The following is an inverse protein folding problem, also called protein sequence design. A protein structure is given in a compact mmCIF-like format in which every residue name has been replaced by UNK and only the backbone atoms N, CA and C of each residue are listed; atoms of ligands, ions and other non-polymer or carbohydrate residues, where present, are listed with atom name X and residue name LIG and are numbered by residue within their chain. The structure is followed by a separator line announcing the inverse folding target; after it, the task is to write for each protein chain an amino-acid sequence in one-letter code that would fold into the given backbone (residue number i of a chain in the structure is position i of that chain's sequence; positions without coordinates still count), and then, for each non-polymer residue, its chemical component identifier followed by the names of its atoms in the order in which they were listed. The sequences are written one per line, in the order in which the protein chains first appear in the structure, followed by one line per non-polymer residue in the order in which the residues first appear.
data_IF_254868073172
#
_entry.id   IF_254868073172
#
_cell.length_a   1.000
_cell.length_b   1.000
_cell.length_c   1.000
_cell.angle_alpha   90.00
_cell.angle_beta   90.00
_cell.angle_gamma   90.00
#
_symmetry.space_group_name_H-M   'P 1'
#
loop_
_entity.id
_entity.type
_entity.pdbx_description
1 polymer ?
#
# COMPACT_ATOMS: atom_id res chain seq x y z
N UNK A 1 -12.37 17.36 -14.88
CA UNK A 1 -12.78 16.89 -13.94
C UNK A 1 -12.32 15.27 -13.65
N UNK A 2 -11.75 15.45 -12.77
CA UNK A 2 -11.44 14.05 -12.71
C UNK A 2 -12.19 12.69 -12.40
N UNK A 3 -12.88 11.66 -13.15
CA UNK A 3 -13.29 10.69 -13.03
C UNK A 3 -13.53 9.34 -12.62
N UNK A 4 -13.78 8.95 -11.34
CA UNK A 4 -13.52 7.73 -11.18
C UNK A 4 -14.12 6.43 -11.84
N UNK A 5 -13.75 5.82 -12.74
CA UNK A 5 -14.28 4.82 -13.75
C UNK A 5 -15.07 3.49 -12.24
N UNK A 6 -15.76 2.87 -12.97
CA UNK A 6 -16.13 1.56 -12.37
C UNK A 6 -15.26 0.66 -12.44
N UNK A 7 -14.43 0.08 -11.66
CA UNK A 7 -13.39 -1.22 -11.62
C UNK A 7 -11.92 -0.50 -11.41
N UNK A 8 -11.78 0.71 -10.95
CA UNK A 8 -10.70 1.43 -11.01
C UNK A 8 -10.63 1.35 -9.58
N UNK A 9 -8.94 1.00 -9.23
CA UNK A 9 -8.52 1.24 -7.70
C UNK A 9 -8.27 2.60 -7.02
N UNK A 10 -9.08 3.06 -6.28
CA UNK A 10 -8.46 4.35 -5.60
C UNK A 10 -8.09 4.17 -3.88
N UNK A 11 -7.46 5.14 -3.53
CA UNK A 11 -7.27 5.27 -1.84
C UNK A 11 -8.46 6.68 -1.60
N UNK A 12 -9.13 5.80 -0.23
CA UNK A 12 -10.21 6.37 0.25
C UNK A 12 -8.97 7.01 1.92
N UNK A 13 -9.74 8.05 1.97
CA UNK A 13 -8.93 8.41 3.32
C UNK A 13 -10.01 7.64 4.57
N UNK A 14 -8.89 6.95 5.94
CA UNK A 14 -9.59 6.21 6.95
C UNK A 14 -9.29 6.65 7.87
N UNK A 15 -10.10 7.04 8.98
CA UNK A 15 -9.82 7.50 10.59
C UNK A 15 -8.76 6.87 10.72
N UNK A 16 -9.09 5.32 11.02
CA UNK A 16 -8.06 4.69 11.46
C UNK A 16 -6.29 4.38 10.53
N UNK A 17 -6.66 4.30 9.69
CA UNK A 17 -5.82 3.77 8.65
C UNK A 17 -5.27 4.81 7.62
N UNK A 18 -5.40 6.02 7.93
CA UNK A 18 -5.26 7.13 6.91
C UNK A 18 -5.71 7.07 5.38
N UNK A 19 -5.36 5.69 5.07
CA UNK A 19 -5.77 5.66 3.70
C UNK A 19 -5.80 3.84 3.62
N UNK A 20 -6.73 3.54 2.45
CA UNK A 20 -7.21 2.10 2.73
C UNK A 20 -7.48 2.07 0.63
N UNK A 21 -6.86 1.06 -0.07
CA UNK A 21 -7.39 0.63 -1.46
C UNK A 21 -8.81 0.40 -1.14
N UNK A 22 -9.43 0.80 -2.40
CA UNK A 22 -10.70 0.36 -2.78
C UNK A 22 -11.10 0.19 -4.40
N UNK A 23 -12.03 -0.35 -4.42
CA UNK A 23 -12.32 -0.65 -5.89
C UNK A 23 -13.89 0.19 -5.82
N UNK A 24 -13.56 1.03 -7.09
CA UNK A 24 -14.88 1.68 -7.25
C UNK A 24 -16.28 0.60 -8.23
N UNK A 25 -17.58 0.91 -7.67
CA UNK A 25 -18.81 -0.11 -7.91
C UNK A 25 -19.58 0.80 -8.77
N UNK A 26 -19.18 2.40 -8.81
CA UNK A 26 -20.18 2.84 -9.56
C UNK A 26 -19.15 4.53 -10.35
N UNK A 27 -19.45 4.46 -11.28
CA UNK A 27 -18.71 5.59 -11.98
C UNK A 27 -18.96 7.25 -11.26
N UNK A 28 -18.07 8.01 -10.51
CA UNK A 28 -18.73 9.42 -9.64
C UNK A 28 -17.48 10.18 -9.98
N UNK A 29 -17.80 11.23 -10.18
CA UNK A 29 -16.59 12.44 -10.35
C UNK A 29 -16.30 13.03 -9.00
N UNK A 30 -14.78 13.48 -9.04
CA UNK A 30 -14.58 14.47 -7.42
C UNK A 30 -15.36 15.16 -7.31
N UNK A 31 -15.81 15.02 -5.99
CA UNK A 31 -17.20 16.11 -5.87
C UNK A 31 -18.50 15.58 -5.43
N UNK A 32 -18.39 14.34 -5.60
CA UNK A 32 -19.86 13.30 -5.63
C UNK A 32 -19.92 12.44 -4.88
N UNK A 33 -21.22 11.81 -4.70
CA UNK A 33 -21.51 10.42 -3.82
C UNK A 33 -20.76 9.61 -4.32
N UNK A 34 -20.21 8.52 -3.89
CA UNK A 34 -19.49 7.48 -4.43
C UNK A 34 -20.05 6.18 -3.87
N UNK A 35 -20.53 4.53 -4.06
CA UNK A 35 -19.80 3.71 -3.87
C UNK A 35 -18.48 2.94 -3.83
N UNK A 36 -17.63 2.56 -2.70
CA UNK A 36 -16.64 1.96 -3.17
C UNK A 36 -16.76 0.41 -2.29
N UNK A 37 -15.62 -0.71 -2.62
CA UNK A 37 -15.32 -1.72 -1.86
C UNK A 37 -13.86 -1.79 -1.69
N UNK A 38 -14.10 -2.14 -0.32
CA UNK A 38 -12.98 -2.41 -0.13
C UNK A 38 -12.10 -3.26 -0.31
N UNK A 39 -11.05 -3.83 0.28
CA UNK A 39 -10.11 -5.13 -0.05
C UNK A 39 -10.65 -6.03 1.13
N UNK A 40 -11.40 -5.64 2.26
CA UNK A 40 -11.87 -6.50 3.13
C UNK A 40 -13.33 -6.85 2.76
N UNK A 41 -14.19 -6.47 1.49
CA UNK A 41 -15.17 -6.70 1.11
C UNK A 41 -16.26 -5.96 1.18
N UNK A 42 -16.12 -5.01 2.33
CA UNK A 42 -16.68 -3.73 2.93
C UNK A 42 -17.62 -3.05 1.96
N UNK A 43 -18.65 -2.61 1.45
CA UNK A 43 -18.98 -1.58 0.56
C UNK A 43 -19.13 -0.09 1.82
N UNK A 44 -18.60 0.71 1.36
CA UNK A 44 -18.51 2.28 1.42
C UNK A 44 -19.07 3.10 1.06
N UNK A 45 -19.75 4.08 1.64
CA UNK A 45 -20.15 5.06 1.04
C UNK A 45 -19.61 6.23 1.13
N UNK A 46 -18.47 6.78 0.38
CA UNK A 46 -18.11 7.99 0.24
C UNK A 46 -18.27 9.60 -0.03
N UNK A 47 -18.43 9.97 0.77
CA UNK A 47 -18.77 11.83 0.90
C UNK A 47 -18.38 12.31 0.21
N UNK A 48 -18.90 13.48 -0.28
CA UNK A 48 -18.46 14.47 -1.41
C UNK A 48 -17.22 15.25 -0.51
N UNK A 49 -17.04 15.19 0.45
CA UNK A 49 -16.10 15.52 1.14
C UNK A 49 -14.74 14.80 0.97
N UNK A 50 -15.17 13.11 1.01
CA UNK A 50 -13.81 12.43 1.34
C UNK A 50 -13.45 11.80 -0.40
N UNK A 51 -14.49 12.27 -1.34
CA UNK A 51 -14.11 12.09 -2.84
C UNK A 51 -13.77 12.96 -3.36
N UNK A 52 -12.80 13.97 -2.92
CA UNK A 52 -11.91 14.99 -3.24
C UNK A 52 -10.42 14.41 -2.70
N UNK A 53 -10.47 13.95 -1.36
CA UNK A 53 -9.25 13.38 -1.24
C UNK A 53 -8.73 12.01 -2.09
N UNK A 54 -9.50 11.39 -2.52
CA UNK A 54 -9.29 10.10 -3.05
C UNK A 54 -8.30 10.43 -4.23
N UNK A 55 -7.36 9.57 -4.19
CA UNK A 55 -6.23 9.71 -5.11
C UNK A 55 -6.39 8.25 -5.97
N UNK A 56 -5.84 8.01 -7.40
CA UNK A 56 -5.50 6.84 -7.95
C UNK A 56 -5.18 5.80 -7.17
N UNK A 57 -4.94 4.80 -7.39
CA UNK A 57 -4.35 3.43 -7.16
C UNK A 57 -4.09 2.54 -8.21
N UNK A 58 -2.57 2.49 -8.27
CA UNK A 58 -2.10 1.22 -9.44
C UNK A 58 -2.79 -0.28 -8.70
N UNK A 59 -2.46 -1.05 -9.29
CA UNK A 59 -3.24 -2.28 -8.97
C UNK A 59 -2.06 -2.93 -8.66
N UNK A 60 -0.49 -2.76 -9.26
CA UNK A 60 0.95 -3.26 -8.48
C UNK A 60 0.94 -2.73 -7.27
N UNK A 61 0.49 -1.25 -6.52
CA UNK A 61 0.83 -1.04 -5.37
C UNK A 61 0.51 -2.17 -4.36
N UNK A 62 -0.67 -2.83 -4.79
CA UNK A 62 -1.38 -3.63 -4.00
C UNK A 62 -0.81 -5.37 -3.67
N UNK A 63 0.27 -5.77 -4.89
CA UNK A 63 1.21 -6.72 -4.68
C UNK A 63 2.44 -6.49 -3.64
N UNK A 64 2.30 -7.17 -2.41
CA UNK A 64 3.57 -7.64 -1.19
C UNK A 64 4.29 -7.79 -2.31
N UNK A 65 5.01 -8.05 -2.84
CA UNK A 65 6.02 -8.80 -3.38
C UNK A 65 7.39 -7.60 -4.02
N UNK A 66 6.93 -6.48 -3.78
CA UNK A 66 7.56 -5.57 -4.15
C UNK A 66 8.96 -5.44 -2.81
N UNK A 67 9.97 -5.61 -3.43
CA UNK A 67 11.32 -5.48 -2.65
C UNK A 67 11.81 -3.94 -2.76
N UNK A 68 11.72 -3.45 -3.75
CA UNK A 68 12.18 -1.89 -3.74
C UNK A 68 11.31 -1.03 -4.54
N UNK A 69 10.77 -0.59 -3.77
CA UNK A 69 9.41 0.68 -3.95
C UNK A 69 9.55 1.81 -4.81
N UNK A 70 10.90 1.97 -5.64
CA UNK A 70 11.22 2.61 -6.73
C UNK A 70 10.46 2.21 -8.48
N UNK A 71 10.54 0.63 -8.23
CA UNK A 71 9.82 -0.41 -9.19
C UNK A 71 8.23 0.32 -9.26
N UNK A 72 7.78 0.81 -8.50
CA UNK A 72 6.28 1.57 -8.50
C UNK A 72 6.51 2.62 -9.57
N UNK A 73 5.32 2.29 -10.47
CA UNK A 73 5.03 3.62 -11.64
C UNK A 73 4.90 5.11 -10.49
N UNK A 74 3.56 4.87 -9.66
CA UNK A 74 3.48 6.18 -8.93
C UNK A 74 3.78 5.93 -7.57
N UNK A 75 5.02 6.17 -6.99
CA UNK A 75 5.20 6.70 -5.40
C UNK A 75 4.92 7.47 -4.62
N UNK A 76 3.22 7.25 -4.23
CA UNK A 76 2.75 8.12 -3.10
C UNK A 76 2.98 7.73 -1.66
N UNK A 77 2.76 8.58 -1.05
CA UNK A 77 2.70 8.42 1.01
C UNK A 77 1.95 7.58 0.81
N UNK A 78 0.57 6.66 0.33
CA UNK A 78 -0.17 6.53 0.51
C UNK A 78 0.27 4.94 0.12
N UNK A 79 0.96 4.88 -0.73
CA UNK A 79 1.73 3.70 -1.34
C UNK A 79 2.78 2.73 -0.82
N UNK A 80 3.11 4.04 0.02
CA UNK A 80 4.52 3.54 0.84
C UNK A 80 3.81 2.64 1.95
N UNK A 81 2.80 3.43 2.56
CA UNK A 81 2.33 2.91 3.33
C UNK A 81 1.75 1.74 3.82
N UNK A 82 0.88 1.66 2.50
CA UNK A 82 -0.05 0.32 2.24
C UNK A 82 1.28 -1.02 1.88
N UNK A 83 1.91 -0.43 1.26
CA UNK A 83 3.02 -1.70 1.16
C UNK A 83 3.46 -1.82 2.38
N UNK A 84 4.20 -0.78 3.07
CA UNK A 84 4.81 -0.78 4.16
C UNK A 84 3.82 -2.14 5.60
N UNK A 85 2.81 -1.81 5.44
CA UNK A 85 1.70 -2.54 6.09
C UNK A 85 1.59 -3.56 5.62
N UNK A 86 1.38 -4.24 4.31
CA UNK A 86 1.39 -5.75 3.70
C UNK A 86 2.47 -6.29 3.96
N UNK A 87 3.55 -5.92 3.50
CA UNK A 87 4.87 -6.63 4.26
C UNK A 87 4.98 -6.67 6.04
N UNK A 88 4.93 -6.09 6.74
CA UNK A 88 4.73 -5.94 7.62
C UNK A 88 3.84 -7.15 8.25
N UNK A 89 2.27 -7.45 8.16
CA UNK A 89 1.91 -8.30 8.12
C UNK A 89 2.47 -9.67 8.09
N UNK A 90 3.30 -9.81 6.88
CA UNK A 90 3.39 -10.95 6.44
C UNK A 90 5.30 -11.42 7.03
N UNK A 91 5.90 -10.38 8.31
CA UNK A 91 6.92 -10.73 8.91
C UNK A 91 7.87 -10.15 7.81
N UNK A 92 8.03 -9.16 7.15
CA UNK A 92 9.04 -8.75 6.25
C UNK A 92 9.01 -7.47 6.83
N UNK A 93 10.34 -6.92 7.28
CA UNK A 93 10.30 -5.87 8.33
C UNK A 93 11.69 -5.04 7.63
N UNK A 94 11.95 -5.11 6.38
CA UNK A 94 13.18 -5.00 5.84
C UNK A 94 12.23 -4.42 4.22
N UNK A 95 12.50 -3.23 3.47
CA UNK A 95 11.90 -1.93 2.51
C UNK A 95 12.80 -1.13 1.91
N UNK A 96 13.20 -1.82 0.93
CA UNK A 96 14.47 -0.98 0.13
C UNK A 96 13.53 0.07 -0.84
N UNK A 97 13.55 1.69 -0.37
CA UNK A 97 13.35 2.68 -1.16
C UNK A 97 14.89 3.05 -2.11
N UNK A 98 15.50 2.34 -2.95
CA UNK A 98 16.45 2.65 -4.26
C UNK A 98 17.53 2.29 -3.23
N UNK A 99 18.86 3.58 -2.59
CA UNK A 99 19.31 3.77 -1.59
C UNK A 99 19.00 3.37 0.03
N UNK A 100 17.80 4.19 0.00
CA UNK A 100 17.32 3.85 1.87
C UNK A 100 16.63 2.13 1.51
N UNK A 101 17.22 1.80 3.14
CA UNK A 101 16.52 0.79 3.95
C UNK A 101 15.79 1.29 4.81
N UNK A 102 13.97 0.94 4.59
CA UNK A 102 13.63 1.13 6.37
C UNK A 102 13.15 -0.41 6.39
N UNK A 103 13.47 -0.13 7.92
CA UNK A 103 13.31 -0.98 8.93
C UNK A 103 12.15 -0.44 9.78
N UNK A 104 10.77 -1.57 10.36
CA UNK A 104 10.33 -1.52 10.92
C UNK A 104 10.25 -2.78 12.28
N UNK A 105 10.15 -2.15 13.07
CA UNK A 105 10.38 -3.41 14.63
C UNK A 105 8.98 -3.79 14.64
N UNK A 106 9.44 -5.66 14.74
CA UNK A 106 8.15 -6.32 14.67
C UNK A 106 7.79 -6.68 16.00
N UNK A 107 8.66 -6.02 16.62
CA UNK A 107 8.08 -6.01 18.43
C UNK A 107 8.27 -8.07 18.75
N UNK A 108 8.85 -8.91 17.91
CA UNK A 108 9.17 -9.99 17.92
C UNK A 108 10.40 -10.82 17.50
N UNK A 109 10.40 -12.25 17.90
CA UNK A 109 11.73 -12.78 16.98
C UNK A 109 11.36 -13.15 16.64
N UNK A 110 12.16 -12.95 15.12
CA UNK A 110 11.94 -13.09 13.58
C UNK A 110 13.34 -13.97 13.07
N UNK A 111 13.36 -15.21 12.82
CA UNK A 111 14.83 -16.19 12.18
C UNK A 111 15.74 -15.14 11.24
N UNK A 112 15.76 -14.25 11.51
CA UNK A 112 16.64 -13.31 10.12
C UNK A 112 17.87 -13.21 11.02
N UNK A 113 18.39 -13.64 11.88
CA UNK A 113 19.51 -12.90 12.63
C UNK A 113 20.63 -13.99 12.84
N UNK A 114 20.19 -15.56 12.24
CA UNK A 114 20.43 -16.86 12.32
C UNK A 114 22.25 -16.87 12.01
N UNK A 115 22.81 -17.48 12.11
CA UNK A 115 24.45 -17.86 11.62
C UNK A 115 24.20 -17.70 9.73
N UNK A 116 22.98 -18.80 9.39
CA UNK A 116 23.18 -19.12 8.27
C UNK A 116 22.51 -18.28 7.43
N UNK A 117 22.06 -17.53 7.66
CA UNK A 117 21.34 -15.47 6.98
C UNK A 117 22.82 -14.94 7.12
N UNK A 118 23.37 -14.94 7.95
CA UNK A 118 24.54 -14.07 8.46
C UNK A 118 25.43 -14.11 7.29
N UNK A 119 25.55 -15.68 7.05
CA UNK A 119 27.01 -16.03 5.90
C UNK A 119 26.45 -15.96 4.47
N UNK A 120 24.77 -15.77 4.39
CA UNK A 120 24.33 -15.46 2.78
C UNK A 120 24.52 -14.17 2.61
N UNK A 121 24.32 -13.74 3.34
CA UNK A 121 24.35 -11.70 3.07
C UNK A 121 25.81 -11.74 2.99
N UNK A 122 27.05 -12.48 3.75
CA UNK A 122 28.04 -12.05 3.83
C UNK A 122 28.84 -12.60 2.39
N UNK A 123 28.65 -13.30 1.30
CA UNK A 123 28.67 -14.20 0.20
C UNK A 123 28.50 -13.17 -0.55
N UNK A 124 26.92 -12.38 -0.75
CA UNK A 124 26.52 -11.50 -1.77
C UNK A 124 26.86 -10.30 -1.53
N UNK A 125 27.44 -9.65 -0.58
CA UNK A 125 28.51 -9.00 -0.74
C UNK A 125 29.31 -8.24 -1.21
N UNK A 126 30.11 -9.48 -2.38
CA UNK A 126 31.34 -9.66 -3.11
C UNK A 126 30.90 -9.36 -4.62
#
# INVERSE_FOLDING_TARGET
MATFEEGTWIWIPDEEHKALPAKVLGTFAKGEEGTVRTEDGEDVKVSVADSQLCAFCDEEVLDSKIDNLIALNDLNEHAILHNLRIRFKQDIIYTNVSSICISVNPFKLLPLYTPEVMEKYRVNAR
#
